data_IF_270050821652
#
_entry.id   IF_270050821652
#
_cell.length_a   1.000
_cell.length_b   1.000
_cell.length_c   1.000
_cell.angle_alpha   90.00
_cell.angle_beta   90.00
_cell.angle_gamma   90.00
#
_symmetry.space_group_name_H-M   'P 1'
#
loop_
_entity.id
_entity.type
_entity.pdbx_description
1 polymer ?
#
# COMPACT_ATOMS: atom_id res chain seq x y z
N UNK A 1 16.31 7.18 20.95
CA UNK A 1 15.99 5.74 20.63
C UNK A 1 14.24 5.85 20.74
N UNK A 2 13.67 5.79 19.75
CA UNK A 2 12.14 6.13 20.12
C UNK A 2 11.63 4.67 19.30
N UNK A 3 11.07 3.92 20.29
CA UNK A 3 10.26 2.40 20.47
C UNK A 3 9.17 3.34 19.90
N UNK A 4 9.15 3.51 18.40
CA UNK A 4 7.48 3.29 17.95
C UNK A 4 6.96 2.46 17.24
N UNK A 5 6.51 1.55 18.02
CA UNK A 5 5.68 0.86 18.25
C UNK A 5 5.60 0.13 16.58
N UNK A 6 5.44 -1.15 16.63
CA UNK A 6 5.14 -2.91 16.12
C UNK A 6 4.06 -2.91 15.25
N UNK A 7 3.02 -1.34 14.85
CA UNK A 7 1.67 -1.75 14.35
C UNK A 7 2.05 -2.21 13.09
N UNK A 8 2.16 -3.25 12.29
CA UNK A 8 1.62 -3.86 11.52
C UNK A 8 1.35 -3.34 9.98
N UNK A 9 1.95 -2.10 9.56
CA UNK A 9 2.22 -0.87 8.72
C UNK A 9 2.72 -2.17 7.82
N UNK A 10 1.86 -2.41 6.73
CA UNK A 10 2.50 -3.13 5.41
C UNK A 10 4.17 -2.30 5.27
N UNK A 11 4.83 -3.26 4.19
CA UNK A 11 6.10 -2.37 4.18
C UNK A 11 5.77 -1.52 2.78
N UNK A 12 6.12 -0.23 2.93
CA UNK A 12 5.95 0.76 1.96
C UNK A 12 6.55 0.24 0.38
N UNK A 13 7.04 -0.63 -0.15
CA UNK A 13 7.05 -1.43 -0.91
C UNK A 13 6.02 -2.26 -1.46
N UNK A 14 5.10 -2.83 -0.57
CA UNK A 14 3.87 -3.85 -0.69
C UNK A 14 3.13 -2.67 -1.00
N UNK A 15 2.79 -1.52 -0.25
CA UNK A 15 1.45 -0.51 -0.38
C UNK A 15 2.03 -0.12 -1.97
N UNK A 16 3.27 0.68 -2.54
CA UNK A 16 4.11 0.90 -3.37
C UNK A 16 3.57 0.06 -4.74
N UNK A 17 3.52 -1.19 -5.06
CA UNK A 17 3.48 -1.96 -5.75
C UNK A 17 2.18 -2.39 -5.70
N UNK A 18 1.17 -2.69 -4.62
CA UNK A 18 -0.29 -2.32 -4.98
C UNK A 18 -0.95 -1.06 -5.52
N UNK A 19 -0.29 0.00 -4.95
CA UNK A 19 -0.89 1.32 -5.75
C UNK A 19 -0.60 1.08 -7.09
N UNK A 20 0.67 0.76 -7.84
CA UNK A 20 0.82 0.79 -9.07
C UNK A 20 0.38 -0.37 -9.81
N UNK A 21 -0.32 -1.44 -8.92
CA UNK A 21 -1.01 -2.36 -9.92
C UNK A 21 -2.31 -2.05 -9.98
N UNK A 22 -2.73 -1.25 -8.88
CA UNK A 22 -4.57 -0.53 -9.26
C UNK A 22 -4.45 0.24 -9.95
N UNK A 23 -3.24 1.26 -10.60
CA UNK A 23 -3.60 2.59 -11.21
C UNK A 23 -3.08 2.34 -12.50
N UNK A 24 -2.12 1.46 -12.96
CA UNK A 24 -1.02 1.23 -14.03
C UNK A 24 -2.01 -0.30 -14.83
N UNK A 25 -2.27 -1.22 -13.95
CA UNK A 25 -2.69 -2.25 -14.47
C UNK A 25 -4.41 -2.32 -14.08
N UNK A 26 -4.97 -1.51 -13.84
CA UNK A 26 -6.45 -1.59 -13.52
C UNK A 26 -6.60 -2.63 -13.00
N UNK A 27 -6.11 -3.33 -12.08
CA UNK A 27 -6.62 -4.49 -11.14
C UNK A 27 -7.54 -4.38 -10.13
N UNK A 28 -8.70 -4.62 -9.62
CA UNK A 28 -9.60 -4.95 -8.74
C UNK A 28 -8.78 -4.50 -7.43
N UNK A 29 -9.61 -4.38 -6.09
CA UNK A 29 -9.29 -4.24 -5.15
C UNK A 29 -9.62 -5.80 -4.26
N UNK A 30 -9.99 -6.49 -4.99
CA UNK A 30 -10.58 -7.78 -4.65
C UNK A 30 -9.10 -8.86 -4.69
N UNK A 31 -8.80 -8.52 -6.31
CA UNK A 31 -7.84 -9.35 -7.19
C UNK A 31 -6.55 -8.65 -6.15
N UNK A 32 -6.44 -7.58 -5.57
CA UNK A 32 -4.89 -7.12 -4.96
C UNK A 32 -5.06 -7.81 -3.37
N UNK A 33 -6.13 -7.40 -3.09
CA UNK A 33 -6.55 -8.15 -1.62
C UNK A 33 -6.44 -10.20 -1.56
N UNK A 34 -6.41 -10.43 -2.49
CA UNK A 34 -5.80 -11.41 -2.88
C UNK A 34 -4.03 -11.92 -2.92
N UNK A 35 -4.28 -11.37 -3.68
CA UNK A 35 -2.17 -11.38 -4.50
C UNK A 35 -1.61 -10.59 -3.26
N UNK A 36 -1.51 -9.76 -2.22
CA UNK A 36 -1.20 -9.05 -1.05
C UNK A 36 -1.27 -9.68 0.08
N UNK A 37 -2.17 -10.64 -0.06
CA UNK A 37 -2.91 -11.24 1.12
C UNK A 37 -3.20 -10.22 2.31
N UNK A 38 -4.41 -9.10 2.18
CA UNK A 38 -4.77 -8.13 2.88
C UNK A 38 -6.58 -8.17 2.50
N UNK A 39 -7.18 -7.53 3.21
CA UNK A 39 -8.61 -6.99 3.29
C UNK A 39 -8.43 -5.83 2.66
N UNK A 40 -9.48 -6.00 1.42
CA UNK A 40 -10.00 -5.30 0.48
C UNK A 40 -10.46 -3.31 1.10
N UNK A 41 -10.83 -3.68 2.55
CA UNK A 41 -10.48 -2.20 3.18
C UNK A 41 -9.04 -2.07 3.20
N UNK A 42 -8.36 -2.46 3.35
CA UNK A 42 -6.81 -2.14 3.43
C UNK A 42 -6.21 -1.53 1.77
N UNK A 43 -6.62 -2.72 1.49
CA UNK A 43 -6.27 -2.03 -0.22
C UNK A 43 -6.90 -0.77 -0.27
N UNK A 44 -8.33 -0.43 0.11
CA UNK A 44 -9.05 0.95 -0.02
C UNK A 44 -8.35 2.26 0.63
N UNK A 45 -7.97 1.97 1.90
CA UNK A 45 -7.15 2.72 2.89
C UNK A 45 -6.01 3.15 2.17
N UNK A 46 -5.11 2.13 1.69
CA UNK A 46 -3.78 2.92 0.79
C UNK A 46 -4.14 3.56 -0.24
N UNK A 47 -5.45 3.34 -1.31
CA UNK A 47 -5.35 3.94 -2.47
C UNK A 47 -6.47 5.64 -1.95
N UNK A 48 -7.10 5.77 -0.86
CA UNK A 48 -7.60 6.67 -0.27
C UNK A 48 -6.31 7.76 -0.08
N UNK A 49 -5.51 7.31 1.10
CA UNK A 49 -3.97 7.98 1.47
C UNK A 49 -3.47 8.72 0.39
N UNK A 50 -3.15 7.37 -1.15
CA UNK A 50 -2.75 8.41 -1.86
C UNK A 50 -3.02 9.01 -2.81
N UNK A 51 -4.45 8.99 -2.72
CA UNK A 51 -5.34 9.72 -3.71
C UNK A 51 -5.49 11.68 -2.46
N UNK A 52 -5.36 11.56 -1.18
CA UNK A 52 -5.10 12.88 -0.16
C UNK A 52 -3.66 13.20 -0.40
N UNK A 53 -2.75 12.63 -0.63
CA UNK A 53 -1.40 13.05 -0.31
C UNK A 53 -0.60 13.17 -1.68
N UNK A 54 -1.07 12.07 -3.02
CA UNK A 54 -0.49 12.54 -4.09
C UNK A 54 0.76 11.65 -4.27
N UNK A 55 1.63 11.44 -3.31
CA UNK A 55 2.91 10.85 -3.35
C UNK A 55 3.48 9.90 -2.46
N UNK A 56 3.33 8.64 -2.87
CA UNK A 56 3.76 7.58 -2.40
C UNK A 56 5.20 7.31 -2.76
N UNK A 57 6.36 7.52 -2.18
CA UNK A 57 7.84 6.93 -2.05
C UNK A 57 8.34 5.17 -2.02
N UNK A 58 8.94 4.64 -3.35
CA UNK A 58 9.10 3.57 -3.22
C UNK A 58 10.29 3.70 -1.40
N UNK A 59 10.46 3.11 -0.67
CA UNK A 59 11.65 2.60 -0.02
C UNK A 59 12.99 2.62 -0.25
N UNK A 60 14.12 3.35 -0.46
CA UNK A 60 14.97 2.83 -1.02
C UNK A 60 16.02 2.51 0.54
N UNK A 61 16.54 1.59 0.67
CA UNK A 61 17.38 1.75 1.60
C UNK A 61 18.77 1.91 0.99
N UNK A 62 19.31 2.84 1.28
CA UNK A 62 20.85 3.36 0.94
C UNK A 62 22.20 2.63 1.67
#
# INVERSE_FOLDING_TARGET
>A
MEEAVTRQHAHANTVYHCLYAHIKLEHSRRHLGHVFNKLEHTIGNWLNMYNENGVFLRYQTT
#
